data_IF_924521441433
#
_entry.id   IF_924521441433
#
_cell.length_a   1.000
_cell.length_b   1.000
_cell.length_c   1.000
_cell.angle_alpha   90.00
_cell.angle_beta   90.00
_cell.angle_gamma   90.00
#
_symmetry.space_group_name_H-M   'P 1'
#
loop_
_entity.id
_entity.type
_entity.pdbx_description
1 polymer ?
#
# COMPACT_ATOMS: atom_id res chain seq x y z
N UNK A 1 -28.72 -39.09 -22.70
CA UNK A 1 -27.93 -39.05 -21.66
C UNK A 1 -26.19 -39.65 -21.65
N UNK A 2 -26.19 -40.48 -22.79
CA UNK A 2 -24.95 -40.35 -23.31
C UNK A 2 -23.87 -39.53 -23.85
N UNK A 3 -24.83 -38.67 -24.84
CA UNK A 3 -24.54 -37.29 -26.20
C UNK A 3 -23.67 -36.19 -25.08
N UNK A 4 -24.13 -35.79 -24.20
CA UNK A 4 -24.31 -34.61 -23.24
C UNK A 4 -22.18 -35.16 -22.33
N UNK A 5 -21.94 -36.06 -22.19
CA UNK A 5 -20.78 -36.27 -21.41
C UNK A 5 -19.81 -35.93 -22.38
N UNK A 6 -19.97 -36.35 -23.59
CA UNK A 6 -18.52 -36.28 -24.34
C UNK A 6 -18.53 -35.02 -25.25
N UNK A 7 -19.21 -34.12 -24.80
CA UNK A 7 -19.31 -32.50 -25.53
C UNK A 7 -18.70 -31.78 -24.20
N UNK A 8 -18.81 -31.94 -22.93
CA UNK A 8 -18.43 -31.45 -21.87
C UNK A 8 -16.85 -32.02 -21.46
N UNK A 9 -16.80 -33.40 -21.90
CA UNK A 9 -15.39 -34.17 -21.84
C UNK A 9 -14.38 -33.14 -22.76
N UNK A 10 -15.05 -33.14 -24.27
CA UNK A 10 -14.59 -32.98 -25.00
C UNK A 10 -13.99 -30.86 -24.82
N UNK A 11 -15.01 -30.23 -23.89
CA UNK A 11 -15.14 -28.64 -24.06
C UNK A 11 -13.91 -28.69 -22.38
N UNK A 12 -14.01 -29.09 -21.42
CA UNK A 12 -12.55 -29.83 -20.96
C UNK A 12 -11.26 -30.10 -21.55
N UNK A 13 -11.25 -30.51 -22.41
CA UNK A 13 -9.99 -31.05 -23.31
C UNK A 13 -9.74 -29.56 -23.94
N UNK A 14 -10.27 -28.85 -24.13
CA UNK A 14 -10.52 -28.06 -25.46
C UNK A 14 -9.67 -26.85 -24.64
N UNK A 15 -10.11 -26.90 -23.05
CA UNK A 15 -10.06 -25.82 -21.95
C UNK A 15 -8.63 -26.25 -21.74
N UNK A 16 -8.08 -27.80 -21.70
CA UNK A 16 -6.76 -27.78 -21.51
C UNK A 16 -5.77 -27.50 -22.46
N UNK A 17 -5.89 -27.61 -23.59
CA UNK A 17 -4.98 -27.20 -24.84
C UNK A 17 -5.06 -25.82 -24.76
N UNK A 18 -5.66 -25.21 -24.27
CA UNK A 18 -5.86 -23.60 -24.43
C UNK A 18 -5.01 -23.06 -23.23
N UNK A 19 -5.32 -23.76 -22.07
CA UNK A 19 -4.26 -23.41 -21.02
C UNK A 19 -3.12 -24.21 -20.78
N UNK A 20 -2.62 -25.09 -21.75
CA UNK A 20 -1.02 -25.08 -21.36
C UNK A 20 0.05 -23.89 -22.47
N UNK A 21 -1.17 -23.24 -23.23
CA UNK A 21 0.02 -21.68 -23.46
C UNK A 21 0.07 -20.71 -22.48
N UNK A 22 -0.56 -20.52 -22.13
CA UNK A 22 -0.63 -19.64 -20.70
C UNK A 22 0.53 -19.76 -19.51
N UNK A 23 1.87 -19.00 -19.72
CA UNK A 23 2.70 -19.05 -18.68
C UNK A 23 2.24 -18.47 -17.35
N UNK A 24 1.99 -19.20 -16.60
CA UNK A 24 1.77 -18.77 -15.34
C UNK A 24 3.05 -18.93 -14.04
N UNK A 25 4.02 -18.57 -14.88
CA UNK A 25 5.36 -18.79 -13.89
C UNK A 25 5.78 -17.55 -13.08
N UNK A 26 4.93 -16.52 -13.84
CA UNK A 26 6.04 -14.58 -13.35
C UNK A 26 5.83 -14.54 -12.74
N UNK A 27 4.27 -14.66 -11.82
CA UNK A 27 3.97 -13.91 -10.67
C UNK A 27 4.11 -14.16 -9.00
N UNK A 28 5.49 -13.33 -8.82
CA UNK A 28 5.96 -13.40 -7.37
C UNK A 28 5.40 -12.29 -6.55
N UNK A 29 3.58 -12.94 -6.01
CA UNK A 29 3.02 -12.56 -4.80
C UNK A 29 3.27 -12.85 -3.64
N UNK A 30 3.60 -12.73 -2.65
CA UNK A 30 3.46 -13.09 -1.32
C UNK A 30 2.44 -13.68 -0.87
N UNK A 31 1.93 -14.54 0.22
CA UNK A 31 0.99 -15.19 0.54
C UNK A 31 -0.22 -13.64 0.94
N UNK A 32 -1.53 -14.02 0.03
CA UNK A 32 -2.46 -12.55 0.77
C UNK A 32 -3.44 -13.02 1.64
N UNK A 33 -4.19 -12.49 2.06
CA UNK A 33 -5.45 -12.71 2.85
C UNK A 33 -5.90 -11.10 2.99
N UNK A 34 -7.49 -11.24 2.29
CA UNK A 34 -8.07 -10.13 2.26
C UNK A 34 -9.37 -10.76 3.20
N UNK A 35 -9.93 -9.77 3.91
CA UNK A 35 -11.36 -9.48 4.08
C UNK A 35 -12.44 -8.47 2.42
N UNK A 36 -13.63 -9.18 2.75
CA UNK A 36 -13.96 -8.65 1.57
C UNK A 36 -15.43 -8.19 1.89
N UNK A 37 -16.10 -7.40 1.31
CA UNK A 37 -17.21 -7.22 1.36
C UNK A 37 -17.92 -6.75 0.03
N UNK A 38 -19.27 -7.35 -0.44
CA UNK A 38 -19.76 -7.00 -1.85
C UNK A 38 -20.98 -6.91 -1.49
N UNK A 39 -22.05 -5.86 -2.55
CA UNK A 39 -23.25 -5.55 -2.64
C UNK A 39 -23.39 -6.17 -3.91
N UNK A 40 -24.39 -6.23 -4.74
CA UNK A 40 -24.80 -6.70 -5.55
C UNK A 40 -26.12 -6.82 -5.99
N UNK A 41 -26.58 -7.47 -7.36
CA UNK A 41 -27.86 -7.66 -7.40
C UNK A 41 -27.76 -8.99 -8.38
N UNK A 42 -28.48 -9.91 -8.87
CA UNK A 42 -28.61 -11.54 -9.08
C UNK A 42 -29.75 -11.39 -9.75
N UNK A 43 -29.77 -11.99 -11.26
CA UNK A 43 -30.72 -12.04 -12.19
C UNK A 43 -30.66 -13.62 -12.29
N UNK A 44 -31.37 -14.56 -11.91
CA UNK A 44 -31.55 -15.65 -11.72
C UNK A 44 -32.27 -16.25 -12.87
N UNK A 45 -31.34 -17.24 -13.51
CA UNK A 45 -32.90 -17.98 -14.90
C UNK A 45 -32.59 -19.23 -14.38
N UNK A 46 -33.55 -19.80 -13.84
CA UNK A 46 -33.92 -21.03 -13.28
C UNK A 46 -35.09 -21.53 -13.81
N UNK A 47 -35.72 -22.79 -13.61
CA UNK A 47 -36.74 -23.23 -14.42
C UNK A 47 -38.60 -22.20 -13.93
N UNK A 48 -37.96 -21.28 -12.75
CA UNK A 48 -39.01 -20.44 -12.50
C UNK A 48 -38.76 -19.09 -13.35
N UNK A 49 -39.40 -19.47 -14.55
CA UNK A 49 -39.79 -18.10 -15.95
C UNK A 49 -39.56 -16.94 -15.36
N UNK A 50 -38.46 -16.00 -15.46
CA UNK A 50 -38.34 -14.98 -15.32
C UNK A 50 -38.38 -14.56 -13.33
N UNK A 51 -37.21 -14.50 -13.10
CA UNK A 51 -37.00 -13.88 -11.62
C UNK A 51 -36.71 -12.37 -11.98
N UNK A 52 -37.23 -11.10 -11.45
CA UNK A 52 -36.77 -10.07 -11.17
C UNK A 52 -35.27 -9.84 -10.51
N UNK A 53 -34.71 -8.63 -10.82
CA UNK A 53 -33.23 -8.49 -9.82
C UNK A 53 -33.41 -8.81 -8.84
N UNK A 54 -32.53 -9.48 -8.17
CA UNK A 54 -32.88 -9.84 -6.70
C UNK A 54 -31.65 -8.32 -6.15
N UNK A 55 -31.56 -8.32 -5.10
CA UNK A 55 -30.39 -8.18 -3.88
C UNK A 55 -29.33 -9.05 -3.01
N UNK A 56 -27.91 -8.70 -3.71
CA UNK A 56 -27.15 -9.80 -2.94
C UNK A 56 -26.20 -8.74 -1.82
N UNK A 57 -25.92 -9.47 -0.63
CA UNK A 57 -24.77 -8.63 0.40
C UNK A 57 -24.34 -9.65 0.52
N UNK A 58 -22.52 -9.48 0.36
CA UNK A 58 -21.72 -10.79 0.96
C UNK A 58 -20.68 -10.43 1.91
N UNK A 59 -20.19 -10.90 2.79
CA UNK A 59 -18.91 -10.55 3.81
C UNK A 59 -18.19 -12.17 3.52
N UNK A 60 -17.03 -12.04 3.67
CA UNK A 60 -15.93 -12.83 3.35
C UNK A 60 -14.35 -12.54 3.68
N UNK A 61 -14.10 -13.98 3.09
CA UNK A 61 -12.13 -13.77 3.07
C UNK A 61 -11.89 -14.65 2.31
N UNK A 62 -10.93 -13.86 1.32
CA UNK A 62 -10.31 -14.35 0.04
C UNK A 62 -8.30 -14.88 0.53
N UNK A 63 -8.23 -15.53 0.04
CA UNK A 63 -6.43 -16.24 0.35
C UNK A 63 -6.26 -16.28 -0.75
N UNK A 64 -5.05 -15.84 -1.00
CA UNK A 64 -4.56 -15.77 -2.53
C UNK A 64 -2.90 -16.59 -1.86
N UNK A 65 -2.73 -17.87 -2.12
CA UNK A 65 -1.17 -18.41 -2.42
C UNK A 65 -0.13 -17.80 -2.74
N UNK A 66 0.84 -18.04 -2.24
CA UNK A 66 2.16 -17.30 -2.95
C UNK A 66 2.32 -18.55 -4.38
N UNK A 67 1.89 -19.83 -3.86
CA UNK A 67 2.33 -20.04 -4.98
C UNK A 67 0.41 -21.23 -5.26
N UNK A 68 0.03 -20.90 -6.52
CA UNK A 68 -1.26 -21.46 -7.34
C UNK A 68 -0.87 -23.59 -7.01
N UNK A 69 -2.62 -23.53 -6.96
CA UNK A 69 -2.70 -24.96 -6.81
C UNK A 69 -3.04 -25.55 -8.16
N UNK A 70 -2.45 -25.89 -9.15
CA UNK A 70 -3.11 -26.15 -10.20
C UNK A 70 -3.26 -24.92 -11.11
N UNK A 71 -4.61 -24.85 -11.58
CA UNK A 71 -4.97 -23.51 -12.29
C UNK A 71 -5.89 -22.58 -11.25
N UNK A 72 -5.75 -22.76 -10.05
CA UNK A 72 -6.57 -22.29 -8.99
C UNK A 72 -5.46 -21.19 -8.16
N UNK A 73 -5.60 -19.58 -8.12
CA UNK A 73 -5.12 -18.90 -7.58
C UNK A 73 -5.20 -18.21 -6.19
N UNK A 74 -6.85 -18.82 -5.96
CA UNK A 74 -7.74 -18.56 -5.05
C UNK A 74 -8.44 -19.28 -4.12
N UNK A 75 -8.63 -19.00 -2.54
CA UNK A 75 -9.89 -19.65 -2.25
C UNK A 75 -10.35 -18.38 -1.84
N UNK A 76 -12.35 -18.64 -1.38
CA UNK A 76 -13.29 -17.95 -0.68
C UNK A 76 -13.91 -18.47 -0.18
N UNK A 77 -14.17 -17.57 1.09
CA UNK A 77 -15.46 -18.09 1.84
C UNK A 77 -16.29 -16.55 1.79
N UNK A 78 -17.61 -16.98 1.60
CA UNK A 78 -18.61 -15.62 1.83
C UNK A 78 -19.31 -16.59 2.58
N UNK A 79 -20.15 -15.49 3.50
CA UNK A 79 -21.42 -15.47 3.79
C UNK A 79 -22.10 -14.20 2.92
N UNK A 80 -23.34 -14.91 2.79
CA UNK A 80 -24.07 -14.42 2.01
C UNK A 80 -25.73 -13.81 2.76
N UNK A 81 -26.59 -12.32 2.54
CA UNK A 81 -27.78 -12.43 2.45
C UNK A 81 -28.54 -11.96 1.13
N UNK A 82 -29.06 -13.08 0.45
CA UNK A 82 -29.86 -13.10 -0.91
C UNK A 82 -31.42 -12.83 -0.83
N UNK A 83 -31.49 -11.54 -1.17
CA UNK A 83 -33.05 -11.57 -1.79
C UNK A 83 -33.73 -11.80 -3.29
N UNK A 84 -34.19 -12.72 -3.23
CA UNK A 84 -34.85 -13.00 -4.53
C UNK A 84 -36.32 -12.64 -4.86
N UNK A 85 -36.68 -12.22 -6.36
CA UNK A 85 -38.16 -11.61 -6.43
C UNK A 85 -38.44 -12.67 -7.63
N UNK A 86 -39.91 -12.81 -7.85
CA UNK A 86 -40.63 -13.30 -8.81
C UNK A 86 -41.62 -12.67 -9.33
N UNK A 87 -41.18 -12.62 -10.37
CA UNK A 87 -42.28 -11.75 -11.38
C UNK A 87 -43.33 -12.47 -11.65
N UNK A 88 -43.58 -13.51 -12.07
CA UNK A 88 -44.93 -14.49 -12.05
C UNK A 88 -45.41 -14.96 -10.66
N UNK A 89 -46.89 -14.70 -10.64
CA UNK A 89 -47.54 -15.49 -9.24
C UNK A 89 -47.57 -17.00 -9.87
N UNK A 90 -46.28 -17.80 -10.11
CA UNK A 90 -46.21 -19.27 -9.90
C UNK A 90 -46.79 -19.77 -8.59
N UNK A 91 -47.72 -20.55 -8.64
CA UNK A 91 -48.43 -20.42 -7.25
C UNK A 91 -47.81 -21.57 -6.40
N UNK A 92 -46.58 -21.77 -6.44
CA UNK A 92 -45.96 -22.56 -5.82
C UNK A 92 -44.76 -21.86 -5.06
N UNK A 93 -44.54 -20.54 -5.50
CA UNK A 93 -43.52 -20.09 -4.58
C UNK A 93 -44.18 -18.73 -3.74
N UNK A 94 -43.55 -17.56 -2.80
CA UNK A 94 -43.32 -17.12 -2.53
C UNK A 94 -43.41 -15.50 -3.58
N UNK A 95 -43.49 -14.09 -3.70
CA UNK A 95 -43.23 -12.61 -4.09
C UNK A 95 -41.85 -12.87 -4.37
N UNK A 96 -41.75 -12.91 -2.57
CA UNK A 96 -40.04 -12.66 -2.30
C UNK A 96 -39.48 -13.99 -2.05
N UNK A 97 -38.51 -14.17 -2.00
CA UNK A 97 -37.47 -15.27 -1.17
C UNK A 97 -36.20 -14.82 -0.47
N UNK A 98 -36.12 -14.62 0.72
CA UNK A 98 -34.84 -14.45 1.28
C UNK A 98 -34.12 -15.92 1.49
N UNK A 99 -33.03 -15.61 1.58
CA UNK A 99 -31.94 -16.92 1.86
C UNK A 99 -30.49 -16.25 2.16
N UNK A 100 -30.09 -16.90 3.24
CA UNK A 100 -28.52 -16.73 4.04
C UNK A 100 -27.57 -17.53 2.99
N UNK A 101 -26.85 -17.57 2.60
CA UNK A 101 -26.36 -18.46 1.71
C UNK A 101 -24.76 -18.28 2.73
N UNK A 102 -23.80 -19.13 2.21
CA UNK A 102 -22.14 -19.53 2.24
C UNK A 102 -21.91 -20.17 1.50
N UNK A 103 -20.78 -19.79 1.10
CA UNK A 103 -20.50 -20.10 -0.07
C UNK A 103 -18.60 -20.78 -0.21
N UNK A 104 -18.25 -21.74 -0.40
CA UNK A 104 -16.99 -22.14 -0.75
C UNK A 104 -16.61 -21.82 -2.30
N UNK A 105 -15.15 -21.07 -2.52
CA UNK A 105 -14.90 -20.79 -3.99
C UNK A 105 -13.65 -21.24 -4.13
N UNK A 106 -13.34 -21.82 -5.13
CA UNK A 106 -12.01 -22.01 -5.90
C UNK A 106 -12.11 -21.27 -7.24
N UNK A 107 -11.00 -20.44 -6.96
CA UNK A 107 -11.01 -19.31 -8.03
C UNK A 107 -9.58 -19.50 -9.21
N UNK A 108 -9.30 -19.40 -10.09
CA UNK A 108 -8.47 -19.18 -11.15
C UNK A 108 -8.43 -17.73 -11.84
N UNK A 109 -7.64 -17.07 -11.61
CA UNK A 109 -7.53 -15.77 -12.31
C UNK A 109 -6.68 -15.35 -13.33
N UNK A 110 -6.97 -14.76 -14.30
CA UNK A 110 -6.58 -14.33 -15.79
C UNK A 110 -6.44 -12.84 -15.80
N UNK A 111 -5.11 -12.18 -15.96
CA UNK A 111 -4.75 -10.97 -16.52
C UNK A 111 -5.56 -10.98 -17.70
N UNK A 112 -6.57 -10.27 -18.47
CA UNK A 112 -6.77 -9.58 -19.48
C UNK A 112 -6.11 -8.52 -20.35
N UNK A 113 -6.12 -7.19 -19.51
CA UNK A 113 -5.55 -6.09 -19.79
C UNK A 113 -5.77 -5.12 -18.94
N UNK A 114 -5.17 -4.18 -18.92
CA UNK A 114 -5.22 -3.13 -18.37
C UNK A 114 -5.60 -1.31 -19.23
N UNK A 115 -6.74 -0.87 -17.96
CA UNK A 115 -7.02 0.29 -19.06
C UNK A 115 -6.89 1.27 -17.77
N UNK A 116 -5.39 2.28 -18.06
CA UNK A 116 -4.80 3.10 -16.82
C UNK A 116 -4.56 2.30 -15.55
N UNK A 117 -4.75 2.88 -14.51
CA UNK A 117 -4.60 2.34 -13.25
C UNK A 117 -5.95 0.67 -13.25
N UNK A 118 -6.43 0.60 -13.94
CA UNK A 118 -7.96 -0.44 -13.64
C UNK A 118 -7.53 -1.57 -14.53
N UNK A 119 -6.91 -2.59 -13.25
CA UNK A 119 -7.12 -4.01 -14.14
C UNK A 119 -8.19 -4.62 -14.45
N UNK A 120 -7.96 -5.66 -15.72
CA UNK A 120 -9.48 -6.33 -16.53
C UNK A 120 -8.78 -7.63 -16.22
N UNK A 121 -9.61 -7.88 -15.37
CA UNK A 121 -9.18 -9.71 -14.46
C UNK A 121 -10.71 -10.38 -14.97
N UNK A 122 -10.00 -12.03 -15.92
CA UNK A 122 -11.07 -12.91 -16.35
C UNK A 122 -10.85 -13.90 -15.04
N UNK A 123 -12.25 -14.19 -14.34
CA UNK A 123 -12.15 -15.38 -13.44
C UNK A 123 -12.80 -16.78 -13.78
N UNK A 124 -12.04 -17.92 -13.10
CA UNK A 124 -12.75 -18.90 -13.80
C UNK A 124 -12.69 -19.90 -12.50
N UNK A 125 -13.99 -20.17 -12.14
CA UNK A 125 -13.61 -21.04 -10.61
C UNK A 125 -14.98 -21.76 -10.47
N UNK A 126 -14.54 -22.88 -9.24
CA UNK A 126 -15.61 -23.82 -8.71
C UNK A 126 -16.19 -23.19 -7.37
N UNK A 127 -17.85 -23.34 -7.49
CA UNK A 127 -18.04 -23.31 -6.11
C UNK A 127 -18.94 -23.95 -5.74
N UNK A 128 -19.15 -23.71 -4.19
CA UNK A 128 -20.40 -25.08 -3.45
C UNK A 128 -20.80 -23.61 -2.62
N UNK A 129 -22.21 -23.97 -3.11
CA UNK A 129 -23.36 -22.82 -2.04
C UNK A 129 -23.93 -23.80 -1.42
N UNK A 130 -24.49 -23.11 -0.32
CA UNK A 130 -25.25 -23.34 0.83
C UNK A 130 -25.78 -22.51 0.70
N UNK A 131 -27.41 -22.96 0.77
CA UNK A 131 -28.56 -21.93 0.76
C UNK A 131 -29.58 -22.30 2.16
N UNK A 132 -30.12 -21.42 2.81
CA UNK A 132 -30.88 -21.32 4.16
C UNK A 132 -32.39 -20.37 3.06
N UNK A 133 -33.57 -20.76 3.40
CA UNK A 133 -34.32 -19.85 3.24
C UNK A 133 -35.54 -19.54 4.59
N UNK A 134 -35.73 -18.35 4.55
CA UNK A 134 -36.57 -18.13 5.68
C UNK A 134 -38.12 -18.42 5.19
N UNK A 135 -38.36 -17.66 4.27
CA UNK A 135 -39.76 -17.67 3.55
C UNK A 135 -40.41 -18.96 2.58
N UNK A 136 -39.56 -20.50 2.70
CA UNK A 136 -40.35 -21.05 2.20
C UNK A 136 -41.00 -22.43 2.91
N UNK A 137 -42.26 -22.20 2.68
CA UNK A 137 -43.56 -23.39 3.07
C UNK A 137 -42.95 -25.27 3.03
N UNK A 138 -42.83 -26.04 3.81
CA UNK A 138 -42.59 -27.33 3.46
C UNK A 138 -43.07 -27.87 2.51
N UNK A 139 -44.51 -27.55 1.96
CA UNK A 139 -45.49 -28.19 1.29
C UNK A 139 -44.83 -27.65 -0.15
N UNK A 140 -44.36 -26.70 -0.49
CA UNK A 140 -43.51 -25.96 -1.66
C UNK A 140 -42.40 -26.72 -2.24
N UNK A 141 -41.97 -27.48 -1.26
CA UNK A 141 -40.73 -28.01 -1.60
C UNK A 141 -40.90 -29.68 -2.24
N UNK A 142 -40.71 -29.95 -3.75
CA UNK A 142 -40.93 -30.59 -4.28
C UNK A 142 -39.76 -31.66 -3.78
N UNK A 143 -38.65 -31.54 -3.21
CA UNK A 143 -37.17 -32.27 -2.84
C UNK A 143 -37.71 -32.35 -1.57
N UNK A 144 -38.29 -33.06 -0.94
CA UNK A 144 -38.90 -32.89 0.59
C UNK A 144 -37.87 -33.54 1.96
N UNK A 145 -36.56 -34.40 0.96
CA UNK A 145 -35.18 -34.49 2.00
C UNK A 145 -34.44 -33.66 2.66
N UNK A 146 -34.89 -32.36 2.39
CA UNK A 146 -33.99 -31.63 2.86
C UNK A 146 -34.41 -30.21 3.82
N UNK A 147 -35.61 -30.06 3.66
CA UNK A 147 -36.49 -28.27 4.26
C UNK A 147 -36.00 -27.42 3.25
N UNK A 148 -36.17 -26.49 4.28
CA UNK A 148 -35.78 -25.23 4.03
C UNK A 148 -34.25 -24.85 3.49
N UNK A 149 -33.56 -25.84 3.31
CA UNK A 149 -32.02 -25.74 2.83
C UNK A 149 -31.81 -26.64 1.82
N UNK A 150 -31.23 -25.91 0.93
CA UNK A 150 -30.51 -26.48 -0.46
C UNK A 150 -29.05 -26.15 -0.47
N UNK A 151 -28.49 -27.03 -1.30
CA UNK A 151 -26.71 -26.97 -1.68
C UNK A 151 -26.54 -27.14 -2.97
N UNK A 152 -25.49 -26.61 -3.76
CA UNK A 152 -25.50 -26.70 -5.47
C UNK A 152 -23.83 -26.62 -6.08
N UNK A 153 -23.10 -27.44 -6.53
CA UNK A 153 -21.94 -27.21 -6.61
C UNK A 153 -21.92 -26.35 -8.09
N UNK A 154 -21.31 -25.35 -8.59
CA UNK A 154 -21.05 -24.35 -9.51
C UNK A 154 -20.13 -24.17 -10.01
N UNK A 155 -20.51 -24.16 -11.40
CA UNK A 155 -19.23 -23.47 -12.16
C UNK A 155 -19.23 -21.92 -12.20
N UNK A 156 -17.89 -21.07 -12.21
CA UNK A 156 -18.12 -19.52 -12.26
C UNK A 156 -17.54 -19.37 -13.53
N UNK A 157 -17.85 -18.07 -14.29
CA UNK A 157 -16.94 -17.23 -14.99
C UNK A 157 -17.51 -16.01 -14.61
N UNK A 158 -16.02 -15.14 -14.54
CA UNK A 158 -16.67 -13.51 -14.27
C UNK A 158 -15.50 -12.96 -14.78
N UNK A 159 -16.25 -11.43 -15.35
CA UNK A 159 -15.44 -10.58 -15.55
C UNK A 159 -15.20 -9.28 -14.41
N UNK A 160 -13.95 -9.00 -14.14
CA UNK A 160 -13.63 -8.37 -13.20
C UNK A 160 -12.99 -7.14 -13.68
N UNK A 161 -13.30 -5.40 -13.52
CA UNK A 161 -12.63 -4.62 -13.51
C UNK A 161 -12.08 -4.36 -11.61
N UNK A 162 -10.82 -3.93 -11.79
CA UNK A 162 -10.33 -3.87 -10.47
C UNK A 162 -9.49 -2.88 -10.00
N UNK A 163 -9.59 -1.95 -9.30
CA UNK A 163 -8.65 -0.82 -9.02
C UNK A 163 -8.33 -0.90 -7.35
N UNK A 164 -6.93 -1.04 -7.52
CA UNK A 164 -5.96 -1.26 -6.55
C UNK A 164 -5.76 0.37 -6.05
N UNK A 165 -6.01 0.69 -5.11
CA UNK A 165 -5.80 2.00 -4.18
C UNK A 165 -5.07 1.57 -3.08
N UNK A 166 -3.75 2.12 -3.12
CA UNK A 166 -2.34 1.78 -2.24
C UNK A 166 -2.08 0.09 -2.36
N UNK A 167 -1.48 -0.58 -1.41
CA UNK A 167 -0.95 -1.86 -1.36
C UNK A 167 -2.74 -2.66 -0.66
N UNK A 168 -2.95 -1.41 0.05
CA UNK A 168 -4.54 -2.03 1.21
C UNK A 168 -5.94 -2.06 0.40
N UNK A 169 -6.29 -1.18 -0.24
CA UNK A 169 -7.49 -1.49 -0.27
C UNK A 169 -7.66 -1.66 -2.37
N UNK A 170 -8.84 -2.89 -2.51
CA UNK A 170 -8.56 -3.25 -3.37
C UNK A 170 -10.32 -3.26 -4.23
N UNK A 171 -11.01 -2.05 -4.98
CA UNK A 171 -12.24 -2.03 -5.45
C UNK A 171 -12.47 -2.75 -6.80
N UNK A 172 -13.86 -3.16 -6.92
CA UNK A 172 -13.77 -4.25 -7.91
C UNK A 172 -14.83 -4.29 -8.32
N UNK A 173 -15.47 -4.10 -9.33
CA UNK A 173 -16.64 -4.52 -10.39
C UNK A 173 -16.82 -5.74 -11.13
N UNK A 174 -17.58 -7.12 -10.59
CA UNK A 174 -17.56 -7.86 -10.76
C UNK A 174 -19.37 -8.04 -11.83
N UNK A 175 -19.42 -8.98 -12.98
CA UNK A 175 -19.72 -9.51 -14.07
C UNK A 175 -19.56 -10.89 -13.98
N UNK A 176 -20.55 -11.75 -12.98
CA UNK A 176 -20.15 -12.98 -12.90
C UNK A 176 -21.46 -13.62 -13.76
N UNK A 177 -21.31 -15.22 -13.90
CA UNK A 177 -22.52 -15.94 -14.15
C UNK A 177 -21.86 -17.63 -13.76
N UNK A 178 -23.01 -17.93 -12.87
CA UNK A 178 -22.76 -19.56 -12.07
C UNK A 178 -23.98 -20.44 -12.69
N UNK A 179 -23.00 -21.33 -13.28
CA UNK A 179 -23.77 -22.62 -13.67
C UNK A 179 -23.96 -23.58 -13.10
N UNK A 180 -25.09 -24.20 -12.57
CA UNK A 180 -25.45 -25.38 -11.31
C UNK A 180 -24.95 -26.41 -12.09
N UNK A 181 -24.11 -27.29 -11.75
CA UNK A 181 -24.54 -28.86 -12.09
C UNK A 181 -25.36 -29.61 -12.03
N UNK A 182 -26.25 -29.14 -11.08
CA UNK A 182 -27.50 -29.63 -10.28
C UNK A 182 -28.72 -28.99 -10.62
N UNK A 183 -29.84 -29.78 -11.14
CA UNK A 183 -31.08 -28.88 -10.76
C UNK A 183 -31.77 -28.44 -8.68
N UNK A 184 -31.20 -28.34 -8.22
CA UNK A 184 -31.03 -27.97 -6.98
C UNK A 184 -31.03 -26.61 -6.52
N UNK A 185 -30.90 -25.57 -7.29
CA UNK A 185 -31.05 -24.07 -7.15
C UNK A 185 -32.11 -23.35 -6.12
N UNK A 186 -32.74 -24.36 -6.67
CA UNK A 186 -34.66 -23.80 -6.51
C UNK A 186 -35.74 -25.11 -6.17
N UNK A 187 -35.11 -26.01 -5.34
CA UNK A 187 -35.56 -26.92 -4.64
C UNK A 187 -36.36 -27.71 -5.81
N UNK A 188 -36.73 -27.84 -6.66
CA UNK A 188 -37.39 -28.39 -7.80
C UNK A 188 -36.67 -29.07 -9.01
N UNK A 189 -37.28 -30.40 -8.56
CA UNK A 189 -36.09 -31.42 -9.27
C UNK A 189 -37.04 -31.85 -11.08
N UNK A 190 -38.07 -31.24 -11.24
CA UNK A 190 -38.84 -31.82 -12.29
C UNK A 190 -38.50 -30.53 -13.37
N UNK A 191 -37.37 -30.10 -13.71
CA UNK A 191 -37.25 -29.28 -14.36
C UNK A 191 -36.80 -29.87 -15.72
N UNK A 192 -36.64 -29.27 -17.03
CA UNK A 192 -35.99 -29.70 -18.15
C UNK A 192 -34.50 -29.03 -18.56
N UNK A 193 -34.29 -27.69 -17.87
CA UNK A 193 -33.07 -27.15 -18.01
C UNK A 193 -31.95 -26.75 -16.83
N UNK A 194 -30.74 -26.80 -17.08
CA UNK A 194 -29.52 -26.23 -15.82
C UNK A 194 -30.24 -25.11 -15.10
N UNK A 195 -29.91 -24.78 -14.45
CA UNK A 195 -30.30 -23.53 -13.85
C UNK A 195 -29.02 -22.83 -13.66
N UNK A 196 -29.02 -21.58 -13.81
CA UNK A 196 -27.64 -20.50 -13.81
C UNK A 196 -28.30 -19.21 -13.25
N UNK A 197 -27.53 -18.27 -12.74
CA UNK A 197 -27.31 -17.15 -12.15
C UNK A 197 -26.46 -16.15 -13.00
N UNK A 198 -26.71 -15.02 -12.95
CA UNK A 198 -25.66 -13.75 -13.45
C UNK A 198 -25.91 -13.22 -12.01
N UNK A 199 -24.89 -12.09 -11.62
CA UNK A 199 -24.26 -11.66 -10.95
C UNK A 199 -23.47 -9.86 -11.28
N UNK A 200 -24.20 -9.09 -11.16
CA UNK A 200 -23.18 -7.73 -11.14
C UNK A 200 -23.45 -7.22 -9.60
N UNK A 201 -21.97 -7.40 -9.33
CA UNK A 201 -21.64 -6.98 -7.79
C UNK A 201 -20.72 -6.08 -7.95
N UNK A 202 -20.87 -4.93 -6.97
CA UNK A 202 -19.89 -3.98 -6.49
C UNK A 202 -19.09 -4.28 -5.33
N UNK A 203 -17.71 -4.53 -5.25
CA UNK A 203 -16.69 -5.28 -3.84
C UNK A 203 -15.86 -4.38 -3.64
N UNK A 204 -15.30 -3.92 -2.37
CA UNK A 204 -13.88 -3.98 -1.95
C UNK A 204 -13.24 -5.13 -1.20
N UNK A 205 -12.18 -4.90 -0.91
CA UNK A 205 -11.26 -6.08 -0.47
C UNK A 205 -10.33 -5.19 0.14
N UNK A 206 -10.18 -5.15 1.68
CA UNK A 206 -8.93 -5.11 2.76
C UNK A 206 -7.94 -6.07 2.67
N UNK A 207 -6.95 -6.15 2.33
CA UNK A 207 -5.40 -6.57 2.79
C UNK A 207 -5.18 -6.68 4.08
N UNK A 208 -4.81 -7.63 4.80
CA UNK A 208 -4.14 -7.70 6.11
C UNK A 208 -3.16 -7.58 6.25
N UNK A 209 -1.86 -7.88 5.33
CA UNK A 209 -0.85 -7.85 5.41
C UNK A 209 0.12 -6.88 4.20
N UNK A 210 -0.68 -5.57 4.20
CA UNK A 210 0.12 -4.28 3.23
C UNK A 210 1.13 -3.98 4.19
N UNK A 211 2.51 -3.85 3.89
CA UNK A 211 3.49 -2.83 4.07
C UNK A 211 2.93 -1.50 3.77
N UNK A 212 2.71 -0.40 4.58
CA UNK A 212 2.54 0.74 4.43
C UNK A 212 3.44 1.86 4.56
N UNK A 213 3.56 2.78 3.72
CA UNK A 213 4.56 3.70 3.54
C UNK A 213 3.70 4.84 2.95
N UNK A 214 3.51 5.89 4.10
CA UNK A 214 2.98 7.01 3.86
C UNK A 214 2.68 8.01 3.09
N UNK A 215 4.30 8.55 3.78
CA UNK A 215 4.37 9.64 2.95
C UNK A 215 5.42 9.15 1.53
N UNK A 216 6.08 8.03 1.34
CA UNK A 216 6.76 7.26 0.46
C UNK A 216 7.91 7.92 -0.08
N UNK A 217 8.86 7.79 1.49
CA UNK A 217 10.41 7.72 1.60
C UNK A 217 10.86 6.58 1.62
N UNK A 218 10.42 5.39 1.76
CA UNK A 218 10.67 4.08 1.99
C UNK A 218 11.52 3.45 2.98
N UNK A 219 10.75 3.88 4.34
CA UNK A 219 10.65 3.49 5.42
C UNK A 219 9.17 3.14 5.53
N UNK A 220 9.03 1.90 6.58
CA UNK A 220 8.02 1.61 6.79
C UNK A 220 6.80 2.24 7.59
N UNK A 221 5.40 2.46 7.80
CA UNK A 221 4.92 3.29 8.80
C UNK A 221 5.03 2.47 10.19
N UNK A 222 5.45 1.34 10.38
CA UNK A 222 5.89 0.64 11.45
C UNK A 222 7.22 0.85 12.24
N UNK A 223 8.23 0.84 11.01
CA UNK A 223 9.73 1.35 11.38
C UNK A 223 9.98 3.13 11.24
N UNK A 224 9.11 3.73 10.45
CA UNK A 224 9.39 5.20 10.50
C UNK A 224 8.72 6.60 11.97
N UNK A 225 9.82 7.18 12.02
CA UNK A 225 9.31 7.79 13.14
C UNK A 225 8.06 9.32 12.66
N UNK A 226 8.50 9.52 11.42
CA UNK A 226 7.68 10.56 11.20
C UNK A 226 6.59 10.40 10.02
N UNK A 227 6.12 9.02 9.52
CA UNK A 227 4.82 8.31 8.57
C UNK A 227 4.09 9.69 7.61
N UNK A 228 4.34 11.17 8.10
CA UNK A 228 4.07 12.01 6.97
C UNK A 228 4.71 13.23 6.73
N UNK A 229 5.78 12.97 6.52
CA UNK A 229 7.05 13.71 6.39
C UNK A 229 8.54 13.02 5.90
N UNK A 230 8.33 12.94 5.01
CA UNK A 230 9.45 12.40 4.15
C UNK A 230 10.82 12.48 4.37
N UNK A 231 11.75 11.39 4.95
CA UNK A 231 13.45 11.22 4.83
C UNK A 231 13.75 12.28 3.37
N UNK A 232 14.60 13.42 3.52
CA UNK A 232 15.15 13.83 2.99
C UNK A 232 16.45 13.55 2.08
N UNK A 233 17.26 12.26 2.42
CA UNK A 233 17.75 11.44 2.06
C UNK A 233 19.27 12.24 1.98
N UNK A 234 20.07 12.81 2.63
CA UNK A 234 21.24 13.46 2.87
C UNK A 234 22.64 12.75 2.77
N UNK A 235 22.13 11.53 3.87
CA UNK A 235 23.47 10.55 3.91
C UNK A 235 23.85 10.49 5.92
N UNK A 236 22.82 11.54 6.06
CA UNK A 236 22.49 11.56 7.98
C UNK A 236 21.08 10.90 8.33
N UNK A 237 21.32 10.22 9.19
CA UNK A 237 20.28 9.21 9.98
C UNK A 237 19.35 8.84 8.85
N UNK A 238 19.15 8.97 7.90
CA UNK A 238 18.46 8.19 6.67
C UNK A 238 17.66 7.04 6.81
N UNK A 239 17.95 6.07 8.28
CA UNK A 239 17.07 5.17 8.70
C UNK A 239 16.13 4.96 9.54
N UNK A 240 15.32 5.78 10.17
CA UNK A 240 14.59 6.93 10.46
C UNK A 240 13.60 7.31 10.49
N UNK A 241 13.02 7.80 9.26
CA UNK A 241 12.46 8.33 8.42
C UNK A 241 12.04 9.93 8.30
N UNK A 242 12.87 10.11 9.42
CA UNK A 242 12.41 11.72 9.77
C UNK A 242 13.96 12.69 8.96
N UNK A 243 13.52 13.65 8.16
CA UNK A 243 13.86 14.89 7.75
C UNK A 243 14.24 15.12 8.41
N UNK A 244 16.10 15.41 7.96
CA UNK A 244 16.84 15.98 8.94
C UNK A 244 17.60 17.43 8.47
N UNK A 245 16.77 18.45 8.38
CA UNK A 245 16.89 19.63 7.98
C UNK A 245 18.46 20.54 8.35
N UNK A 246 18.84 20.00 9.28
CA UNK A 246 19.67 20.47 10.17
C UNK A 246 20.43 19.82 10.83
N UNK A 247 21.44 18.95 10.46
CA UNK A 247 22.25 18.02 11.06
C UNK A 247 23.16 17.96 11.91
N UNK A 248 23.54 19.44 12.31
CA UNK A 248 24.46 19.59 13.36
C UNK A 248 23.59 20.61 14.39
N UNK A 249 22.83 20.56 14.11
CA UNK A 249 21.51 21.72 14.48
C UNK A 249 21.96 22.64 15.57
N UNK A 250 22.80 23.46 14.66
CA UNK A 250 23.49 25.35 14.51
C UNK A 250 22.45 26.82 14.47
N UNK A 251 21.42 25.87 13.93
CA UNK A 251 20.38 26.61 13.71
C UNK A 251 20.30 27.28 11.69
N UNK A 252 21.56 26.60 10.92
CA UNK A 252 21.48 26.55 9.72
C UNK A 252 21.27 25.86 9.23
N UNK A 253 20.10 25.65 8.14
CA UNK A 253 19.56 24.51 7.26
C UNK A 253 20.82 24.08 6.62
N UNK A 254 20.92 23.03 6.29
CA UNK A 254 22.11 22.14 5.55
C UNK A 254 21.90 22.69 4.38
N UNK A 255 21.11 23.04 3.64
CA UNK A 255 21.22 23.72 2.19
C UNK A 255 22.09 24.89 1.92
N UNK A 256 22.15 25.81 3.28
CA UNK A 256 22.65 26.88 3.57
C UNK A 256 23.83 27.12 4.06
N UNK A 257 24.15 25.86 4.74
CA UNK A 257 25.27 25.24 5.62
C UNK A 257 26.62 24.53 5.16
N UNK A 258 27.76 25.76 4.77
CA UNK A 258 28.96 24.53 4.59
C UNK A 258 29.81 24.07 4.97
N UNK A 259 28.65 23.94 6.69
CA UNK A 259 30.20 22.65 7.41
C UNK A 259 28.86 21.42 7.69
N UNK A 260 27.74 21.61 7.35
CA UNK A 260 26.60 20.37 7.82
C UNK A 260 26.68 19.60 9.00
N UNK A 261 28.12 19.32 9.82
CA UNK A 261 28.19 18.12 10.48
C UNK A 261 28.98 18.70 11.65
N UNK A 262 29.00 20.47 11.66
CA UNK A 262 30.11 20.89 12.51
C UNK A 262 29.27 22.60 12.63
N UNK A 263 28.79 21.95 14.05
CA UNK A 263 28.34 23.49 14.73
C UNK A 263 28.51 24.49 14.61
N UNK A 264 28.63 25.72 14.34
CA UNK A 264 28.82 26.68 14.64
C UNK A 264 29.29 27.51 15.64
N UNK A 265 30.10 28.43 16.01
CA UNK A 265 30.66 28.74 17.44
C UNK A 265 30.00 30.18 17.32
N UNK A 266 28.85 30.66 16.84
CA UNK A 266 28.49 32.09 17.24
C UNK A 266 29.25 32.84 18.05
N UNK A 267 30.46 33.51 17.78
CA UNK A 267 30.74 35.17 18.30
C UNK A 267 30.84 36.34 17.84
N UNK A 268 30.16 36.24 16.82
CA UNK A 268 30.16 37.80 15.69
C UNK A 268 30.78 37.63 14.59
N UNK A 269 31.83 36.89 14.51
CA UNK A 269 32.71 36.32 12.98
C UNK A 269 32.15 35.43 11.95
N UNK A 270 31.88 35.43 10.92
CA UNK A 270 31.53 34.59 9.63
C UNK A 270 30.08 34.00 10.41
N UNK A 271 29.75 33.80 11.35
CA UNK A 271 28.48 33.42 12.01
C UNK A 271 27.21 32.51 11.14
N UNK A 272 27.46 32.94 9.65
CA UNK A 272 26.24 32.72 8.86
C UNK A 272 26.54 31.84 7.54
N UNK A 273 27.57 31.27 7.97
CA UNK A 273 28.39 30.41 6.76
C UNK A 273 28.20 28.97 7.45
N UNK A 274 28.32 28.62 8.33
CA UNK A 274 27.31 27.53 9.32
C UNK A 274 29.39 26.56 9.52
N UNK A 275 30.09 27.42 9.23
CA UNK A 275 31.80 27.13 9.70
C UNK A 275 32.06 27.23 11.04
N UNK A 276 32.70 26.61 12.19
CA UNK A 276 32.95 27.12 13.01
C UNK A 276 34.75 27.30 12.63
N UNK A 277 34.84 28.95 13.33
CA UNK A 277 35.80 29.61 13.05
C UNK A 277 36.71 29.56 14.28
N UNK A 278 37.55 28.77 14.74
CA UNK A 278 37.93 28.93 15.88
C UNK A 278 39.25 29.88 16.20
N UNK A 279 39.75 30.73 14.99
CA UNK A 279 40.95 31.75 15.22
C UNK A 279 40.41 32.52 13.98
N UNK A 280 39.72 33.65 14.37
CA UNK A 280 39.14 34.34 13.38
C UNK A 280 40.26 34.72 12.46
N UNK A 281 41.61 35.63 12.84
CA UNK A 281 42.25 36.27 12.07
C UNK A 281 43.37 35.51 11.66
N UNK A 282 43.58 33.85 12.10
CA UNK A 282 44.54 33.01 11.70
C UNK A 282 45.80 33.36 12.26
N UNK A 283 46.24 33.78 13.60
CA UNK A 283 47.23 34.18 13.63
C UNK A 283 47.94 33.11 14.65
N UNK A 284 46.68 31.86 14.95
CA UNK A 284 47.32 30.64 15.53
C UNK A 284 47.14 30.79 17.00
N UNK A 285 46.75 31.44 17.17
CA UNK A 285 46.07 32.07 18.98
C UNK A 285 44.68 31.60 18.51
N UNK A 286 43.91 30.77 19.59
CA UNK A 286 42.15 30.64 19.22
C UNK A 286 41.60 32.01 19.90
N UNK A 287 40.08 31.99 19.26
CA UNK A 287 39.71 33.36 19.71
C UNK A 287 39.56 33.20 21.44
N UNK A 288 39.26 32.00 21.90
CA UNK A 288 39.29 31.72 23.25
C UNK A 288 40.02 32.54 24.29
N UNK A 289 41.16 32.40 23.95
CA UNK A 289 42.60 32.68 24.16
C UNK A 289 43.31 34.16 24.15
N UNK A 290 42.46 34.65 22.89
CA UNK A 290 42.84 35.66 22.16
C UNK A 290 42.57 37.16 22.55
N UNK A 291 43.34 38.26 22.91
CA UNK A 291 43.07 39.21 23.69
C UNK A 291 42.30 40.34 22.77
N UNK A 292 42.71 40.30 21.48
CA UNK A 292 41.95 40.46 20.13
C UNK A 292 41.68 39.84 18.94
N UNK A 293 40.60 39.29 19.35
CA UNK A 293 40.39 38.11 18.28
C UNK A 293 39.70 38.24 16.79
N UNK A 294 40.15 39.42 16.66
CA UNK A 294 39.85 40.00 15.18
C UNK A 294 40.90 40.71 14.13
N UNK A 295 42.40 40.54 15.01
CA UNK A 295 43.35 41.51 14.41
C UNK A 295 44.58 40.85 14.98
N UNK A 296 44.91 39.63 13.84
CA UNK A 296 46.18 39.07 14.25
C UNK A 296 47.66 39.48 14.72
N UNK A 297 48.03 39.11 15.70
CA UNK A 297 49.71 39.34 15.84
C UNK A 297 50.59 39.44 15.28
N UNK A 298 51.66 40.62 15.56
CA UNK A 298 52.58 41.13 14.73
C UNK A 298 54.00 40.18 15.67
N UNK A 299 54.06 38.94 15.38
CA UNK A 299 55.21 38.11 15.90
C UNK A 299 56.71 38.90 15.58
N UNK A 300 57.07 39.06 16.54
CA UNK A 300 57.93 39.86 16.93
C UNK A 300 59.77 39.60 17.71
N UNK A 301 58.77 38.81 18.88
CA UNK A 301 59.54 38.53 19.84
C UNK A 301 58.57 39.08 21.39
N UNK A 302 58.26 39.78 21.70
CA UNK A 302 57.51 40.71 22.71
C UNK A 302 56.02 40.49 22.17
N UNK A 303 55.85 39.98 23.63
CA UNK A 303 54.30 39.72 24.11
C UNK A 303 53.36 38.86 23.15
N UNK A 304 54.26 38.08 22.30
CA UNK A 304 53.48 37.45 21.07
C UNK A 304 52.22 35.98 21.64
N UNK A 305 52.24 36.05 22.79
CA UNK A 305 51.09 34.86 23.50
C UNK A 305 49.59 35.64 24.06
N UNK A 306 49.74 36.67 23.77
CA UNK A 306 48.40 37.15 24.00
C UNK A 306 47.39 38.01 22.97
N UNK A 307 48.05 37.74 21.75
CA UNK A 307 46.95 37.93 20.37
C UNK A 307 47.24 38.95 20.10
N UNK A 308 47.32 40.42 20.73
CA UNK A 308 46.80 41.54 20.27
C UNK A 308 48.59 42.29 19.77
N UNK A 309 48.35 42.68 18.39
CA UNK A 309 49.98 43.75 17.85
C UNK A 309 50.03 44.72 18.99
N UNK A 310 51.77 44.68 19.00
CA UNK A 310 52.31 45.29 20.12
C UNK A 310 52.69 46.35 19.09
N UNK A 311 52.45 47.24 18.45
CA UNK A 311 53.11 48.14 17.36
C UNK A 311 53.67 49.49 17.84
N UNK A 312 54.38 49.33 19.05
CA UNK A 312 54.99 50.31 19.99
C UNK A 312 55.39 49.97 21.09
N UNK A 313 56.42 48.90 20.59
CA UNK A 313 56.65 47.74 22.41
C UNK A 313 57.25 48.61 23.73
N UNK A 314 57.75 49.56 23.33
CA UNK A 314 58.38 50.58 24.45
C UNK A 314 57.27 51.75 24.73
N UNK A 315 56.47 52.10 24.02
CA UNK A 315 55.31 52.90 24.38
C UNK A 315 55.90 54.31 24.14
N UNK A 316 57.18 54.86 23.63
CA UNK A 316 57.82 55.93 23.15
C UNK A 316 57.18 56.64 22.54
N UNK A 317 56.07 56.83 21.33
CA UNK A 317 54.92 57.10 20.57
C UNK A 317 55.98 56.99 18.74
N UNK A 318 56.77 56.30 18.82
CA UNK A 318 57.29 55.92 17.49
C UNK A 318 57.11 53.98 17.12
N UNK A 319 56.51 53.74 15.94
CA UNK A 319 56.05 52.60 15.93
C UNK A 319 57.22 51.53 15.61
N UNK A 320 56.91 50.52 15.66
CA UNK A 320 58.43 49.47 15.76
C UNK A 320 58.92 49.46 14.38
N UNK A 321 57.77 49.59 13.39
CA UNK A 321 58.65 49.57 11.67
C UNK A 321 59.26 50.71 11.49
N UNK A 322 59.10 51.85 12.06
CA UNK A 322 59.82 53.17 12.10
C UNK A 322 60.94 53.72 13.27
N UNK A 323 61.03 52.63 14.24
CA UNK A 323 61.72 52.93 15.39
C UNK A 323 63.28 51.81 15.45
N UNK A 324 64.49 52.64 15.21
CA UNK A 324 66.11 51.95 15.40
C UNK A 324 66.31 50.91 16.11
N UNK A 325 65.41 51.09 17.68
CA UNK A 325 65.60 50.89 18.99
C UNK A 325 64.17 50.06 19.38
N UNK A 326 63.48 49.69 18.74
CA UNK A 326 62.25 49.18 19.28
C UNK A 326 61.75 48.96 20.61
N UNK A 327 62.65 48.23 21.65
CA UNK A 327 62.70 47.67 22.54
C UNK A 327 63.33 49.07 23.63
N UNK A 328 63.42 50.25 23.13
CA UNK A 328 64.58 51.06 23.96
C UNK A 328 63.91 52.51 24.07
N UNK A 329 63.16 53.12 24.91
CA UNK A 329 62.28 54.27 24.68
C UNK A 329 63.35 55.81 24.32
N UNK A 330 62.96 56.11 23.75
CA UNK A 330 63.75 57.51 23.44
C UNK A 330 64.09 58.48 24.68
N UNK A 331 65.34 58.97 24.75
CA UNK A 331 65.51 59.71 25.43
C UNK A 331 65.42 61.39 25.28
N UNK A 332 64.44 62.35 24.73
CA UNK A 332 64.23 63.19 24.41
C UNK A 332 65.33 64.34 24.83
N UNK A 333 66.62 64.90 24.22
CA UNK A 333 67.13 65.67 24.09
C UNK A 333 66.56 67.38 24.36
N UNK A 334 65.98 67.76 24.81
CA UNK A 334 65.48 69.07 24.86
C UNK A 334 65.75 69.79 24.16
#
# INVERSE_FOLDING_TARGET
MIITYRNILFSLLLLFIIVKGVDAQNLKFGNRANALFEIGTNFTYSDYINTSPGTSINIGAEYLPSKSFMFFSGYQLLLGYNNFKNRNNNLYLPKTLNAKSFSIELNGNINLFNIKDIRTITQLGLAYHFFNFSNLEYSQLLNKKNGKSTSSPFMQASLQGVYQYEEQFTFYLNIGMNFAINDNIDAISIGTHDDYFYNLNLGVKYNFWSEIDSDGDGVLDDEDLCIYEPEDLDGFLDEDGCPDIDNDNDGIPDVDDYCINLQEDIDGYQDYDGCPDYDNDNDGIIDTKDKCPNVAEDIDGFEDQDGCPDLDNDEDGIQDIDDYCPDEKETMNG
#
